data_IF_040776500753
#
_entry.id   IF_040776500753
#
_cell.length_a   1.000
_cell.length_b   1.000
_cell.length_c   1.000
_cell.angle_alpha   90.00
_cell.angle_beta   90.00
_cell.angle_gamma   90.00
#
_symmetry.space_group_name_H-M   'P 1'
#
loop_
_entity.id
_entity.type
_entity.pdbx_description
1 polymer ?
#
# COMPACT_ATOMS: atom_id res chain seq x y z
N UNK A 1 -20.40 -1.01 -11.78
CA UNK A 1 -19.50 0.10 -12.09
C UNK A 1 -18.16 -1.02 -12.62
N UNK A 2 -18.96 -2.68 -13.54
CA UNK A 2 -17.91 -3.36 -13.82
C UNK A 2 -17.64 -3.16 -15.15
N UNK A 3 -18.37 -1.90 -15.59
CA UNK A 3 -17.72 -1.28 -16.83
C UNK A 3 -16.02 -0.96 -16.72
N UNK A 4 -15.64 0.01 -15.54
CA UNK A 4 -14.44 0.48 -15.16
C UNK A 4 -13.49 -0.54 -15.16
N UNK A 5 -13.73 -1.27 -14.04
CA UNK A 5 -12.84 -2.48 -13.67
C UNK A 5 -12.54 -3.41 -14.78
N UNK A 6 -13.43 -3.67 -15.63
CA UNK A 6 -12.95 -4.23 -17.35
C UNK A 6 -11.76 -3.73 -18.04
N UNK A 7 -12.05 -2.28 -17.76
CA UNK A 7 -10.93 -1.46 -18.65
C UNK A 7 -9.63 -1.25 -18.47
N UNK A 8 -10.01 -1.42 -16.69
CA UNK A 8 -8.60 -1.39 -15.50
C UNK A 8 -7.75 -2.92 -15.95
N UNK A 9 -6.28 -2.19 -15.75
CA UNK A 9 -4.90 -2.98 -15.60
C UNK A 9 -4.66 -2.89 -14.45
N UNK A 10 -4.81 -2.42 -13.69
CA UNK A 10 -4.74 -2.51 -12.07
C UNK A 10 -5.62 -1.94 -11.09
N UNK A 11 -5.63 -2.08 -9.89
CA UNK A 11 -6.25 -0.98 -8.78
C UNK A 11 -5.81 0.11 -8.25
N UNK A 12 -6.39 1.23 -7.87
CA UNK A 12 -5.94 2.17 -6.77
C UNK A 12 -6.41 2.59 -6.36
N UNK A 13 -6.67 1.97 -5.08
CA UNK A 13 -7.38 2.17 -3.73
C UNK A 13 -6.67 3.02 -2.80
N UNK A 14 -7.43 4.23 -2.62
CA UNK A 14 -6.66 5.61 -1.45
C UNK A 14 -6.96 4.85 -0.27
N UNK A 15 -6.09 4.55 1.20
CA UNK A 15 -6.01 4.57 1.97
C UNK A 15 -5.35 5.71 2.61
N UNK A 16 -5.82 7.01 2.29
CA UNK A 16 -5.52 8.15 2.65
C UNK A 16 -6.29 8.19 4.29
N UNK A 17 -4.86 9.17 5.54
CA UNK A 17 -5.47 9.44 6.63
C UNK A 17 -5.56 10.66 6.33
N UNK A 18 -6.21 11.41 7.36
CA UNK A 18 -6.32 12.42 7.76
C UNK A 18 -7.84 13.23 8.38
N UNK A 19 -8.42 12.44 9.09
CA UNK A 19 -9.88 12.28 9.65
C UNK A 19 -9.71 12.24 11.05
N UNK A 20 -11.06 12.70 11.65
CA UNK A 20 -10.91 12.65 12.79
C UNK A 20 -11.51 11.31 13.71
N UNK A 21 -10.03 10.42 13.98
CA UNK A 21 -10.73 9.20 14.13
C UNK A 21 -9.81 8.41 15.27
N UNK A 22 -9.91 7.48 16.50
CA UNK A 22 -8.86 6.70 16.67
C UNK A 22 -7.68 5.82 16.13
N UNK A 23 -6.38 5.61 16.30
CA UNK A 23 -5.69 4.65 15.73
C UNK A 23 -6.46 3.10 15.25
N UNK A 24 -7.40 2.89 16.16
CA UNK A 24 -8.23 1.29 15.83
C UNK A 24 -9.05 1.57 14.72
N UNK A 25 -9.77 2.88 14.45
CA UNK A 25 -10.61 2.86 13.58
C UNK A 25 -9.56 3.23 12.47
N UNK A 26 -8.66 3.97 12.19
CA UNK A 26 -7.84 4.47 11.07
C UNK A 26 -7.57 2.92 10.60
N UNK A 27 -6.64 2.21 11.43
CA UNK A 27 -6.74 0.92 10.97
C UNK A 27 -7.36 -0.15 10.51
N UNK A 28 -8.90 0.05 11.11
CA UNK A 28 -9.85 -0.75 10.44
C UNK A 28 -10.35 -0.38 9.11
N UNK A 29 -10.29 1.07 8.78
CA UNK A 29 -10.54 1.62 7.85
C UNK A 29 -9.99 1.52 6.82
N UNK A 30 -8.62 1.20 6.56
CA UNK A 30 -7.35 0.84 5.62
C UNK A 30 -7.44 -0.57 5.53
N UNK A 31 -7.84 -1.36 6.45
CA UNK A 31 -8.70 -2.83 6.04
C UNK A 31 -9.60 -3.45 5.49
N UNK A 32 -10.39 -2.27 5.55
CA UNK A 32 -12.07 -2.38 5.10
C UNK A 32 -11.59 -2.65 3.62
N UNK A 33 -10.92 -1.23 3.23
CA UNK A 33 -10.45 -0.66 1.37
C UNK A 33 -9.69 -1.88 1.02
N UNK A 34 -8.38 -2.34 1.41
CA UNK A 34 -7.75 -3.16 0.88
C UNK A 34 -8.51 -4.41 0.42
N UNK A 35 -9.38 -5.01 1.91
CA UNK A 35 -10.37 -6.17 1.41
C UNK A 35 -11.24 -5.99 0.11
N UNK A 36 -12.00 -4.68 0.16
CA UNK A 36 -13.07 -4.85 -0.52
C UNK A 36 -11.96 -4.88 -2.11
N UNK A 37 -10.60 -3.61 -2.31
CA UNK A 37 -9.88 -3.53 -3.33
C UNK A 37 -9.47 -5.50 -3.74
N UNK A 38 -9.12 -6.19 -3.23
CA UNK A 38 -9.08 -7.96 -3.02
C UNK A 38 -9.97 -8.56 -3.77
N UNK A 39 -11.49 -8.12 -3.21
CA UNK A 39 -12.62 -8.67 -3.69
C UNK A 39 -12.68 -8.70 -4.62
N UNK A 40 -12.31 -7.03 -5.44
CA UNK A 40 -12.75 -6.66 -6.90
C UNK A 40 -11.53 -7.44 -7.72
N UNK A 41 -10.38 -7.61 -7.32
CA UNK A 41 -9.45 -7.73 -7.73
C UNK A 41 -9.69 -9.58 -8.13
N UNK A 42 -9.81 -10.23 -7.30
CA UNK A 42 -10.60 -11.73 -7.44
C UNK A 42 -11.31 -11.88 -8.23
N UNK A 43 -12.45 -10.94 -8.92
CA UNK A 43 -13.25 -11.25 -9.99
C UNK A 43 -12.42 -11.46 -11.51
N UNK A 44 -11.61 -11.00 -11.40
CA UNK A 44 -10.76 -11.27 -12.58
C UNK A 44 -10.05 -12.41 -13.29
N UNK A 45 -9.39 -12.36 -14.26
CA UNK A 45 -8.68 -13.91 -14.24
C UNK A 45 -7.47 -13.22 -15.24
N UNK A 46 -6.18 -13.28 -15.19
CA UNK A 46 -5.88 -12.83 -13.67
C UNK A 46 -6.15 -12.28 -12.90
N UNK A 47 -6.41 -12.29 -11.82
CA UNK A 47 -6.38 -10.81 -10.61
C UNK A 47 -6.37 -9.96 -11.42
N UNK A 48 -6.25 -8.51 -11.10
CA UNK A 48 -6.29 -7.12 -11.10
C UNK A 48 -5.18 -6.99 -10.27
N UNK A 49 -4.10 -6.48 -10.17
CA UNK A 49 -2.98 -6.01 -9.31
C UNK A 49 -3.34 -4.89 -8.74
N UNK A 50 -2.80 -4.53 -7.33
CA UNK A 50 -3.37 -3.58 -6.23
C UNK A 50 -2.38 -3.06 -5.78
N UNK A 51 -2.45 -1.42 -6.29
CA UNK A 51 -1.27 -0.37 -5.84
C UNK A 51 -1.73 0.81 -4.80
N UNK A 52 -2.20 0.61 -3.57
CA UNK A 52 -2.78 1.04 -2.43
C UNK A 52 -2.25 2.49 -2.46
N UNK A 53 -2.87 3.76 -3.02
CA UNK A 53 -2.14 4.83 -2.75
C UNK A 53 -1.97 5.66 -1.29
N UNK A 54 -1.23 5.95 -0.41
CA UNK A 54 -1.03 6.29 0.62
C UNK A 54 -0.08 7.56 0.96
N UNK A 55 -0.33 8.16 1.97
CA UNK A 55 0.13 9.57 2.15
C UNK A 55 1.74 9.53 3.12
N UNK A 56 2.17 9.81 3.57
CA UNK A 56 3.21 9.72 4.98
C UNK A 56 3.28 11.30 5.65
N UNK A 57 1.84 12.27 5.27
CA UNK A 57 1.11 13.43 5.92
C UNK A 57 0.03 13.50 5.97
N UNK A 58 -1.05 13.78 6.81
CA UNK A 58 -2.64 13.96 7.27
C UNK A 58 -2.56 15.15 6.62
N UNK A 59 -2.52 16.35 6.77
CA UNK A 59 -2.65 17.38 5.70
C UNK A 59 -1.43 18.14 5.06
N UNK A 60 -1.27 17.41 3.73
CA UNK A 60 -0.20 17.96 3.22
C UNK A 60 -0.35 19.19 2.89
N UNK A 61 -1.87 19.49 2.13
CA UNK A 61 -2.02 21.14 1.55
C UNK A 61 -2.18 22.21 2.46
N UNK A 62 -2.40 22.04 3.72
CA UNK A 62 -2.48 22.97 4.55
C UNK A 62 -1.27 22.92 5.49
N UNK A 63 -0.63 21.79 6.39
CA UNK A 63 0.61 21.69 7.38
C UNK A 63 1.94 21.44 6.69
N UNK A 64 2.84 22.20 7.91
CA UNK A 64 3.94 22.10 7.02
C UNK A 64 4.57 20.75 7.91
N UNK A 65 4.39 20.17 8.96
CA UNK A 65 4.93 19.19 9.46
C UNK A 65 3.82 18.14 10.94
N UNK A 66 3.12 17.42 10.11
CA UNK A 66 1.78 16.97 10.39
C UNK A 66 2.24 15.46 9.75
N UNK A 67 3.42 14.86 9.98
CA UNK A 67 3.24 13.44 9.82
C UNK A 67 2.76 12.67 9.98
N UNK A 68 2.46 11.44 9.72
CA UNK A 68 1.46 10.32 10.32
C UNK A 68 2.30 9.78 11.66
N UNK A 69 2.07 9.59 12.60
CA UNK A 69 2.21 8.86 14.11
C UNK A 69 2.88 7.11 13.54
N UNK A 70 3.67 6.08 13.89
CA UNK A 70 3.91 5.13 14.01
C UNK A 70 3.32 4.19 13.78
N UNK A 71 1.95 4.44 14.46
CA UNK A 71 0.66 3.38 14.48
C UNK A 71 0.00 3.72 12.84
N UNK A 72 -0.14 4.98 12.44
CA UNK A 72 -0.94 5.08 11.32
C UNK A 72 0.12 4.93 9.90
N UNK A 73 1.61 5.04 10.05
CA UNK A 73 2.62 4.31 9.27
C UNK A 73 2.70 2.90 9.16
N UNK A 74 1.99 2.50 10.04
CA UNK A 74 2.26 0.88 10.54
C UNK A 74 1.01 0.24 9.49
N UNK A 75 -0.33 1.07 10.28
CA UNK A 75 -1.49 0.81 9.06
C UNK A 75 -1.86 1.21 7.89
N UNK A 76 -0.59 1.95 7.10
CA UNK A 76 -1.07 1.83 6.18
C UNK A 76 0.59 1.70 4.68
N UNK A 77 1.57 1.12 5.38
CA UNK A 77 2.58 0.95 4.71
C UNK A 77 2.47 -0.66 5.29
N UNK A 78 2.45 -1.53 6.36
CA UNK A 78 2.46 -2.58 6.58
C UNK A 78 1.33 -3.70 6.10
N UNK A 79 0.16 -3.40 6.52
CA UNK A 79 -1.12 -3.65 6.34
C UNK A 79 -1.21 -3.74 5.05
N UNK A 80 -0.64 -3.22 3.74
CA UNK A 80 -0.89 -3.73 2.50
C UNK A 80 0.10 -4.37 2.16
N UNK A 81 0.98 -4.40 3.05
CA UNK A 81 2.12 -5.76 2.69
C UNK A 81 1.67 -7.49 3.15
N UNK A 82 0.82 -7.06 4.07
CA UNK A 82 0.70 -8.20 5.66
C UNK A 82 -0.40 -9.06 4.91
N UNK A 83 -1.35 -7.69 3.51
CA UNK A 83 -2.83 -8.45 3.41
C UNK A 83 -2.57 -8.84 1.14
N UNK A 84 -0.95 -9.16 0.87
CA UNK A 84 -1.06 -9.43 0.23
C UNK A 84 -1.72 -8.59 -1.18
N UNK A 85 -1.02 -7.01 -0.94
CA UNK A 85 -1.46 -6.40 -1.96
C UNK A 85 -0.03 -5.62 -2.68
N UNK A 86 0.15 -5.71 -4.20
CA UNK A 86 0.74 -5.71 -5.12
C UNK A 86 1.90 -4.36 -5.06
N UNK A 87 1.34 -3.79 -4.55
CA UNK A 87 2.48 -2.54 -4.00
C UNK A 87 1.64 -1.42 -3.14
N UNK A 88 2.33 -0.03 -3.16
CA UNK A 88 1.83 1.13 -2.48
C UNK A 88 2.40 2.12 -3.68
N UNK A 89 1.82 3.40 -3.66
CA UNK A 89 2.20 4.56 -4.00
C UNK A 89 2.14 5.57 -3.32
N UNK A 90 3.20 5.85 -2.59
CA UNK A 90 3.63 7.45 -1.46
C UNK A 90 3.19 8.48 -2.43
N UNK A 91 2.30 8.87 -1.66
CA UNK A 91 1.72 10.45 -2.68
C UNK A 91 2.17 11.92 -1.20
N UNK A 92 2.32 13.18 -2.04
CA UNK A 92 2.04 14.01 -1.31
C UNK A 92 1.99 15.22 -1.83
N UNK A 93 1.38 16.18 -1.37
CA UNK A 93 1.52 17.55 -1.83
C UNK A 93 2.20 18.14 -2.58
N UNK A 94 2.11 18.96 -3.59
CA UNK A 94 3.44 20.04 -4.42
C UNK A 94 3.16 21.57 -3.51
N UNK A 95 2.12 21.75 -2.25
CA UNK A 95 1.62 22.70 -1.74
C UNK A 95 3.00 22.74 -0.33
N UNK A 96 3.34 24.07 -0.33
CA UNK A 96 4.93 24.34 0.67
C UNK A 96 5.68 23.75 0.31
N UNK A 97 6.13 22.88 -0.82
CA UNK A 97 6.94 21.47 -0.87
C UNK A 97 8.41 21.99 -0.30
N UNK A 98 9.09 23.25 -1.00
CA UNK A 98 10.20 23.66 -0.12
C UNK A 98 10.35 23.76 1.15
N UNK A 99 9.21 24.47 1.94
CA UNK A 99 9.46 24.02 3.38
C UNK A 99 8.81 23.20 3.72
N UNK A 100 8.53 22.03 3.25
CA UNK A 100 7.88 20.69 3.63
C UNK A 100 9.08 20.12 3.77
N UNK A 101 10.43 20.20 2.62
CA UNK A 101 11.32 19.04 2.65
C UNK A 101 12.11 18.63 3.51
N UNK A 102 12.46 19.47 4.55
CA UNK A 102 13.39 19.12 5.92
C UNK A 102 12.33 18.26 6.91
N UNK A 103 11.09 17.81 6.86
CA UNK A 103 10.06 17.56 7.17
C UNK A 103 9.93 15.91 6.88
N UNK A 104 9.86 15.67 5.77
CA UNK A 104 10.01 14.75 4.54
C UNK A 104 10.63 14.00 4.27
N UNK A 105 12.11 14.39 4.82
CA UNK A 105 13.37 13.89 4.57
C UNK A 105 13.60 13.31 6.16
N UNK A 106 13.47 14.32 7.06
CA UNK A 106 13.38 13.71 8.45
C UNK A 106 12.73 12.61 8.75
N UNK A 107 11.25 12.30 8.49
CA UNK A 107 10.28 11.37 8.38
C UNK A 107 10.88 10.03 7.50
N UNK A 108 11.31 10.06 6.02
CA UNK A 108 12.02 9.29 5.38
C UNK A 108 13.37 8.42 6.11
N UNK A 109 14.07 9.56 6.52
CA UNK A 109 15.11 8.53 7.32
C UNK A 109 14.68 8.30 7.94
N UNK A 110 14.01 8.88 9.47
CA UNK A 110 13.60 7.93 10.86
C UNK A 110 12.71 7.52 10.80
N UNK A 111 11.29 7.26 10.33
CA UNK A 111 10.48 6.36 10.41
C UNK A 111 9.80 5.53 8.86
N UNK A 112 9.84 6.21 7.68
CA UNK A 112 9.09 5.39 6.81
C UNK A 112 10.43 4.68 6.02
N UNK A 113 11.37 5.14 5.99
CA UNK A 113 12.84 4.17 4.97
C UNK A 113 13.27 3.35 5.95
N UNK A 114 13.33 3.46 7.38
CA UNK A 114 13.91 2.50 8.37
C UNK A 114 12.66 1.61 8.87
N UNK A 115 11.46 1.72 8.52
CA UNK A 115 10.19 0.54 9.40
C UNK A 115 10.54 1.12 11.21
N UNK A 116 9.84 1.91 11.99
CA UNK A 116 10.44 1.65 12.91
C UNK A 116 9.59 0.51 13.60
N UNK A 117 10.90 -0.57 14.45
CA UNK A 117 10.10 -1.95 15.22
C UNK A 117 11.59 -3.07 14.78
N UNK A 118 11.31 -4.06 15.23
CA UNK A 118 11.56 -5.21 14.67
C UNK A 118 10.86 -5.67 13.55
N UNK A 119 10.58 -5.05 12.41
CA UNK A 119 9.84 -5.00 11.55
C UNK A 119 11.09 -4.97 10.20
N UNK A 120 12.43 -4.76 10.09
CA UNK A 120 12.75 -4.82 8.83
C UNK A 120 12.56 -6.47 8.19
N UNK A 121 12.45 -6.09 7.32
CA UNK A 121 11.55 -6.87 5.77
C UNK A 121 13.50 -7.10 5.71
N UNK A 122 13.68 -8.37 6.29
CA UNK A 122 14.82 -9.04 6.16
C UNK A 122 14.68 -9.73 4.49
N UNK A 123 14.94 -9.13 3.52
CA UNK A 123 15.36 -9.60 2.05
C UNK A 123 15.44 -11.00 1.55
N UNK A 124 16.12 -11.80 3.06
CA UNK A 124 16.24 -12.84 2.42
C UNK A 124 15.65 -13.94 3.46
N UNK A 125 14.49 -13.48 4.16
CA UNK A 125 13.64 -14.51 4.78
C UNK A 125 12.05 -14.03 4.26
N UNK A 126 12.44 -13.14 3.92
CA UNK A 126 10.62 -12.65 2.78
C UNK A 126 10.85 -13.13 1.81
N UNK A 127 10.24 -14.20 2.09
CA UNK A 127 9.42 -15.90 1.04
C UNK A 127 8.31 -14.73 0.40
N UNK A 128 8.56 -14.33 -1.17
CA UNK A 128 7.77 -13.31 -1.95
C UNK A 128 6.55 -14.77 -2.60
N UNK A 129 5.40 -14.87 -1.14
CA UNK A 129 4.63 -15.96 -1.37
C UNK A 129 3.92 -15.27 -2.77
N UNK A 130 3.96 -16.28 -4.17
CA UNK A 130 3.47 -15.97 -5.43
C UNK A 130 1.90 -16.13 -5.11
N UNK A 131 1.36 -15.34 -6.05
CA UNK A 131 -0.08 -15.44 -5.71
C UNK A 131 -0.91 -16.89 -6.15
N UNK A 132 -1.98 -17.74 -6.05
CA UNK A 132 -2.41 -18.66 -7.09
C UNK A 132 -2.52 -18.68 -8.44
N UNK A 133 -1.35 -19.45 -8.68
CA UNK A 133 -1.82 -19.37 -10.54
C UNK A 133 -0.09 -19.49 -11.41
N UNK A 134 0.93 -18.42 -9.89
CA UNK A 134 2.12 -17.88 -10.19
C UNK A 134 3.40 -19.28 -9.24
N UNK A 135 4.49 -18.71 -9.67
CA UNK A 135 5.51 -19.24 -9.25
C UNK A 135 6.94 -18.77 -9.07
N UNK A 136 7.96 -19.37 -8.97
CA UNK A 136 9.33 -18.92 -8.89
C UNK A 136 9.67 -17.71 -8.00
N UNK A 137 10.81 -17.24 -8.18
CA UNK A 137 11.41 -16.23 -7.41
C UNK A 137 11.07 -14.51 -8.16
N UNK A 138 10.63 -14.55 -9.47
CA UNK A 138 9.79 -13.62 -10.09
C UNK A 138 8.12 -13.98 -10.17
N UNK A 139 7.74 -14.83 -9.32
CA UNK A 139 6.22 -15.31 -10.07
C UNK A 139 5.86 -15.41 -11.00
N UNK A 140 6.23 -16.15 -11.92
CA UNK A 140 5.86 -16.58 -13.49
C UNK A 140 4.57 -16.88 -13.23
N UNK A 141 4.02 -16.81 -14.22
CA UNK A 141 2.17 -17.43 -14.68
C UNK A 141 3.18 -18.88 -14.55
N UNK A 142 2.11 -20.10 -14.11
CA UNK A 142 2.53 -21.38 -13.68
C UNK A 142 2.06 -21.90 -15.27
N UNK A 143 3.00 -22.35 -16.38
CA UNK A 143 2.99 -22.93 -17.59
C UNK A 143 1.91 -24.03 -17.54
N UNK A 144 0.87 -23.73 -17.71
CA UNK A 144 0.09 -25.16 -18.01
C UNK A 144 0.21 -25.83 -19.32
N UNK A 145 0.99 -27.01 -18.74
CA UNK A 145 0.69 -28.20 -19.67
C UNK A 145 -0.57 -28.93 -19.51
N UNK A 146 -1.09 -28.55 -20.99
CA UNK A 146 -2.26 -28.98 -21.54
C UNK A 146 -1.25 -30.25 -22.11
N UNK A 147 -1.66 -31.50 -20.97
CA UNK A 147 -1.28 -32.88 -21.33
C UNK A 147 -2.52 -33.17 -22.39
N UNK A 148 -2.10 -33.57 -23.28
CA UNK A 148 -3.78 -34.06 -24.58
C UNK A 148 -3.66 -35.54 -24.17
#
# INVERSE_FOLDING_TARGET
>A
MTFIFNESKALYPSIYLGFNATSEQRFRYVQAILNEARRISRMYSPPLPIYAYTKIEYDPLKKLNDTYNDSDLCATLKQPADTGIDGIVLWSSSSNMTYRCPYIQSTMETKVGPCPGKYDVDPGEYDCECDVGYSGSHCTPKTSTSSS
#
